data_IF_091749890091
#
_entry.id   IF_091749890091
#
_cell.length_a   1.000
_cell.length_b   1.000
_cell.length_c   1.000
_cell.angle_alpha   90.00
_cell.angle_beta   90.00
_cell.angle_gamma   90.00
#
_symmetry.space_group_name_H-M   'P 1'
#
loop_
_entity.id
_entity.type
_entity.pdbx_description
1 polymer ?
#
# COMPACT_ATOMS: atom_id res chain seq x y z
N UNK A 1 18.62 -10.94 9.01
CA UNK A 1 17.65 -10.90 9.28
C UNK A 1 17.11 -11.22 10.13
N UNK A 2 16.31 -9.99 10.89
CA UNK A 2 16.03 -9.95 11.81
C UNK A 2 14.39 -10.36 11.99
N UNK A 3 13.89 -11.03 12.57
CA UNK A 3 12.15 -11.70 12.32
C UNK A 3 11.35 -10.42 12.96
N UNK A 4 10.47 -9.92 12.11
CA UNK A 4 9.41 -9.48 13.08
C UNK A 4 9.11 -10.24 14.39
N UNK A 5 9.25 -9.31 14.97
CA UNK A 5 8.75 -10.36 16.62
C UNK A 5 6.99 -10.17 16.25
N UNK A 6 6.61 -11.06 15.87
CA UNK A 6 5.15 -11.15 16.45
C UNK A 6 4.11 -11.00 17.13
N UNK A 7 3.84 -9.76 17.22
CA UNK A 7 2.78 -8.38 18.41
C UNK A 7 1.62 -9.41 18.39
N UNK A 8 1.24 -10.00 19.93
CA UNK A 8 0.67 -10.97 20.06
C UNK A 8 -0.54 -9.89 20.31
N UNK A 9 -1.80 -9.67 19.59
CA UNK A 9 -2.38 -9.19 20.02
C UNK A 9 -4.07 -9.87 21.22
N UNK A 10 -4.05 -8.98 22.03
CA UNK A 10 -4.78 -9.68 23.14
C UNK A 10 -6.48 -10.14 22.28
N UNK A 11 -6.96 -11.02 23.31
CA UNK A 11 -7.97 -11.37 22.66
C UNK A 11 -9.68 -10.50 23.05
N UNK A 12 -8.97 -9.58 24.44
CA UNK A 12 -10.09 -8.61 25.14
C UNK A 12 -10.41 -7.03 24.57
N UNK A 13 -9.62 -7.12 22.98
CA UNK A 13 -10.67 -5.64 22.04
C UNK A 13 -10.50 -5.84 21.32
N UNK A 14 -12.16 -6.53 20.76
CA UNK A 14 -12.76 -6.20 20.08
C UNK A 14 -14.10 -5.25 19.78
N UNK A 15 -13.91 -4.15 19.92
CA UNK A 15 -15.07 -3.10 19.98
C UNK A 15 -16.31 -3.06 19.26
N UNK A 16 -15.90 -3.54 18.48
CA UNK A 16 -17.58 -3.77 17.21
C UNK A 16 -17.61 -5.03 16.53
N UNK A 17 -18.67 -5.26 16.80
CA UNK A 17 -19.30 -7.04 16.14
C UNK A 17 -19.75 -6.63 14.54
N UNK A 18 -18.59 -6.23 13.90
CA UNK A 18 -18.22 -6.55 12.60
C UNK A 18 -18.36 -7.85 12.33
N UNK A 19 -18.96 -8.28 11.14
CA UNK A 19 -19.06 -9.55 10.54
C UNK A 19 -17.34 -10.21 10.81
N UNK A 20 -16.93 -11.45 11.63
CA UNK A 20 -15.89 -11.84 11.71
C UNK A 20 -15.40 -12.69 10.99
N UNK A 21 -14.39 -12.65 9.49
CA UNK A 21 -13.74 -12.93 9.23
C UNK A 21 -12.77 -13.96 9.78
N UNK A 22 -12.89 -15.65 10.17
CA UNK A 22 -12.25 -16.30 10.66
C UNK A 22 -11.16 -16.53 8.90
N UNK A 23 -10.07 -16.75 9.57
CA UNK A 23 -9.44 -17.13 8.34
C UNK A 23 -8.15 -17.95 9.72
N UNK A 24 -7.76 -19.82 9.30
CA UNK A 24 -6.85 -20.06 10.04
C UNK A 24 -5.46 -19.76 9.89
N UNK A 25 -4.54 -19.71 10.97
CA UNK A 25 -3.42 -19.99 10.84
C UNK A 25 -2.77 -20.97 10.09
N UNK A 26 -1.64 -20.99 9.42
CA UNK A 26 -1.00 -22.02 8.87
C UNK A 26 0.02 -22.31 10.11
N UNK A 27 0.03 -23.86 9.63
CA UNK A 27 1.87 -24.30 10.75
C UNK A 27 2.82 -23.27 10.24
N UNK A 28 3.05 -22.99 11.79
CA UNK A 28 4.00 -22.19 11.99
C UNK A 28 4.10 -20.67 11.54
N UNK A 29 2.57 -20.25 10.98
CA UNK A 29 2.60 -19.09 10.23
C UNK A 29 1.13 -18.16 11.23
N UNK A 30 1.48 -16.84 11.33
CA UNK A 30 0.24 -15.83 11.79
C UNK A 30 -0.38 -15.69 10.64
N UNK A 31 -2.08 -16.19 10.47
CA UNK A 31 -2.91 -15.31 9.32
C UNK A 31 -3.26 -14.05 9.48
N UNK A 32 -2.79 -13.22 8.71
CA UNK A 32 -3.32 -11.68 8.75
C UNK A 32 -3.77 -11.32 7.85
N UNK A 33 -5.09 -10.23 8.34
CA UNK A 33 -6.04 -10.18 6.92
C UNK A 33 -5.88 -8.60 6.71
N UNK A 34 -5.26 -8.57 5.36
CA UNK A 34 -4.35 -7.24 5.09
C UNK A 34 -5.43 -6.49 3.86
N UNK A 35 -5.32 -5.13 4.02
CA UNK A 35 -5.25 -4.12 1.98
C UNK A 35 -3.62 -3.46 2.24
N UNK A 36 -3.58 -3.65 0.90
CA UNK A 36 -2.15 -3.12 0.57
C UNK A 36 -2.68 -2.22 -0.57
N UNK A 37 -3.69 -1.74 -0.86
CA UNK A 37 -3.74 -0.81 -1.89
C UNK A 37 -5.56 -0.03 -1.28
N UNK A 38 -5.03 1.18 -0.71
CA UNK A 38 -5.81 2.23 -0.26
C UNK A 38 -5.34 3.45 -0.73
N UNK A 39 -6.19 4.40 -1.19
CA UNK A 39 -6.09 5.57 -1.14
C UNK A 39 -7.27 6.68 0.26
N UNK A 40 -6.51 8.27 0.14
CA UNK A 40 -6.79 8.92 0.79
C UNK A 40 -6.82 10.05 0.08
N UNK A 41 -7.28 11.35 0.85
CA UNK A 41 -7.84 12.56 0.52
C UNK A 41 -6.66 12.87 0.05
N UNK A 42 -4.93 12.49 -0.17
CA UNK A 42 -3.93 12.97 -0.27
C UNK A 42 -3.67 12.34 -1.66
N UNK A 43 -4.34 11.54 -2.35
CA UNK A 43 -4.63 11.24 -3.77
C UNK A 43 -5.94 11.51 -4.29
N UNK A 44 -6.77 10.28 -4.64
CA UNK A 44 -8.03 10.80 -5.28
C UNK A 44 -9.13 9.95 -4.06
N UNK A 45 -8.69 9.35 -2.89
CA UNK A 45 -9.80 8.96 -1.91
C UNK A 45 -10.00 10.17 -1.36
N UNK A 46 -11.42 9.84 -0.58
CA UNK A 46 -12.62 10.47 -0.22
C UNK A 46 -12.18 11.25 1.61
N UNK A 47 -11.27 10.19 1.88
CA UNK A 47 -11.29 10.00 3.89
C UNK A 47 -9.79 10.29 3.99
N UNK A 48 -9.93 11.09 5.25
CA UNK A 48 -8.24 10.96 6.25
C UNK A 48 -7.68 9.97 6.15
N UNK A 49 -6.50 9.81 6.09
CA UNK A 49 -5.52 9.12 6.43
C UNK A 49 -6.11 8.03 7.95
N UNK A 50 -6.05 9.05 9.49
CA UNK A 50 -6.12 8.58 10.02
C UNK A 50 -7.66 7.58 9.89
N UNK A 51 -8.83 8.35 9.20
CA UNK A 51 -9.99 7.81 8.96
C UNK A 51 -9.98 6.33 8.43
N UNK A 52 -9.24 6.63 7.47
CA UNK A 52 -8.89 5.18 6.71
C UNK A 52 -8.04 3.76 7.59
N UNK A 53 -7.48 4.28 8.65
CA UNK A 53 -6.87 3.37 9.53
C UNK A 53 -8.20 2.63 10.20
N UNK A 54 -8.71 3.86 10.71
CA UNK A 54 -10.31 3.28 11.48
C UNK A 54 -11.02 2.59 10.40
N UNK A 55 -11.32 2.43 9.28
CA UNK A 55 -12.30 2.02 8.53
C UNK A 55 -11.74 0.49 8.57
N UNK A 56 -10.47 0.18 8.23
CA UNK A 56 -9.56 -0.95 8.21
C UNK A 56 -9.69 -1.99 9.30
N UNK A 57 -10.01 -0.89 10.59
CA UNK A 57 -10.00 -1.65 12.05
C UNK A 57 -11.67 -2.25 12.59
N UNK A 58 -12.27 -1.24 11.70
CA UNK A 58 -13.77 -1.78 11.98
C UNK A 58 -14.23 -2.92 10.71
N UNK A 59 -13.26 -3.25 10.07
CA UNK A 59 -13.58 -4.31 9.09
C UNK A 59 -12.90 -5.69 9.42
N UNK A 60 -12.27 -5.25 10.46
CA UNK A 60 -11.57 -6.29 11.56
C UNK A 60 -10.01 -7.00 10.36
N UNK A 61 -9.63 -5.96 9.90
CA UNK A 61 -8.00 -6.35 9.29
C UNK A 61 -7.23 -6.34 10.00
N UNK A 62 -6.01 -6.58 10.06
CA UNK A 62 -4.92 -6.23 11.22
C UNK A 62 -3.49 -5.57 10.06
N UNK A 63 -3.89 -5.33 9.55
CA UNK A 63 -2.80 -4.68 8.48
C UNK A 63 -3.26 -3.80 7.20
N UNK A 64 -2.91 -2.47 7.04
CA UNK A 64 -3.30 -1.92 6.20
C UNK A 64 -2.05 -1.04 5.53
N UNK A 65 -1.51 -0.91 3.98
CA UNK A 65 -0.96 0.09 3.56
C UNK A 65 -1.85 1.80 3.33
N UNK A 66 -1.42 2.41 3.28
CA UNK A 66 -1.04 3.83 2.57
C UNK A 66 -0.57 3.95 1.50
N UNK A 67 -1.48 3.50 0.25
CA UNK A 67 -0.66 4.08 -1.43
C UNK A 67 -1.38 5.00 -1.92
N UNK A 68 -1.32 6.02 -1.29
CA UNK A 68 -1.97 7.45 -2.60
C UNK A 68 -1.20 7.85 -3.32
N UNK A 69 -1.88 7.70 -4.72
CA UNK A 69 -0.91 8.24 -6.31
C UNK A 69 0.31 9.38 -6.04
N UNK A 70 1.01 8.99 -6.84
CA UNK A 70 2.63 9.66 -6.68
C UNK A 70 2.01 10.73 -7.83
N UNK A 71 1.37 10.56 -8.76
CA UNK A 71 1.46 11.52 -9.91
C UNK A 71 -0.06 12.35 -10.23
N UNK A 72 -1.23 10.92 -9.64
CA UNK A 72 -2.60 11.56 -9.45
C UNK A 72 -3.33 12.23 -8.17
N UNK A 73 -2.81 13.61 -8.23
CA UNK A 73 -3.60 14.35 -6.83
C UNK A 73 -4.16 15.35 -7.17
N UNK A 74 -5.39 15.34 -7.04
CA UNK A 74 -6.67 15.97 -7.12
C UNK A 74 -6.93 17.32 -6.72
N UNK A 75 -6.61 16.78 -5.45
CA UNK A 75 -6.62 17.82 -4.21
C UNK A 75 -5.54 18.44 -3.77
N UNK A 76 -3.93 18.61 -4.60
CA UNK A 76 -2.97 18.86 -4.58
C UNK A 76 -3.13 20.84 -4.17
N UNK A 77 -3.72 21.67 -4.75
CA UNK A 77 -4.09 22.40 -3.88
C UNK A 77 -4.48 23.16 -2.91
N UNK A 78 -5.12 22.47 -2.52
CA UNK A 78 -5.49 22.42 -1.20
C UNK A 78 -5.16 21.58 -0.19
N UNK A 79 -4.76 20.68 -0.60
CA UNK A 79 -3.76 19.80 0.67
C UNK A 79 -2.14 19.70 -0.53
N UNK A 80 -1.70 20.98 0.84
CA UNK A 80 -0.18 21.03 0.20
C UNK A 80 0.83 20.35 1.21
N UNK A 81 1.21 19.24 0.82
CA UNK A 81 1.90 18.39 1.92
C UNK A 81 3.05 17.47 0.38
N UNK A 82 4.01 17.18 1.34
CA UNK A 82 4.82 15.89 0.34
C UNK A 82 3.92 14.19 0.42
N UNK A 83 4.43 13.27 -0.46
CA UNK A 83 4.00 12.22 -0.37
C UNK A 83 4.13 11.48 0.70
N UNK A 84 5.47 11.55 1.65
CA UNK A 84 5.25 10.45 2.84
C UNK A 84 3.84 11.31 4.11
N UNK A 85 3.67 12.12 3.67
CA UNK A 85 2.39 13.10 4.65
C UNK A 85 0.99 12.44 4.83
N UNK A 86 0.83 11.47 3.94
CA UNK A 86 -0.93 11.01 3.96
C UNK A 86 -0.10 9.56 5.78
N UNK A 87 0.81 8.99 4.92
CA UNK A 87 1.52 7.47 5.80
C UNK A 87 1.59 8.33 7.26
N UNK A 88 2.45 9.58 7.36
CA UNK A 88 2.57 10.17 8.92
C UNK A 88 1.60 10.46 9.51
N UNK A 89 0.48 10.80 8.68
CA UNK A 89 -1.15 10.72 9.41
C UNK A 89 -1.58 9.76 9.91
N UNK A 90 -1.38 8.88 8.95
CA UNK A 90 -2.29 7.60 9.43
C UNK A 90 -1.20 6.44 10.54
N UNK A 91 -0.43 6.31 10.88
CA UNK A 91 0.83 5.85 11.70
C UNK A 91 0.47 6.54 12.69
N UNK A 92 0.19 7.83 13.22
CA UNK A 92 -0.36 8.70 14.58
C UNK A 92 -1.59 8.02 15.39
N UNK A 93 -2.35 7.11 14.37
CA UNK A 93 -4.02 5.81 15.24
C UNK A 93 -3.44 4.77 14.98
N UNK A 94 -1.90 4.38 14.53
CA UNK A 94 -1.97 2.40 14.83
C UNK A 94 -2.11 2.16 15.93
N UNK A 95 -1.00 2.46 17.16
CA UNK A 95 -1.73 2.22 18.40
C UNK A 95 -2.86 2.19 18.85
N UNK A 96 -3.82 2.88 18.79
CA UNK A 96 -5.23 3.09 19.10
C UNK A 96 -6.11 2.18 18.53
N UNK A 97 -5.96 1.95 16.80
CA UNK A 97 -6.46 1.47 16.35
C UNK A 97 -6.25 -0.61 15.97
N UNK A 98 -4.91 -0.76 16.77
CA UNK A 98 -4.58 -2.16 16.73
C UNK A 98 -3.84 -2.93 15.57
N UNK A 99 -3.57 -1.66 14.41
CA UNK A 99 -3.56 -2.18 12.90
C UNK A 99 -1.79 -1.85 13.32
N UNK A 100 -1.32 -2.65 12.06
CA UNK A 100 0.18 -2.21 11.55
C UNK A 100 -0.28 -1.40 10.31
N UNK A 101 0.21 -0.22 10.26
CA UNK A 101 0.05 0.79 9.16
C UNK A 101 1.09 0.72 8.28
N UNK A 102 1.62 0.21 7.00
CA UNK A 102 2.59 0.32 6.17
C UNK A 102 2.76 1.59 5.53
N UNK A 103 3.92 1.97 5.48
CA UNK A 103 4.57 3.30 4.37
C UNK A 103 4.30 2.20 2.85
N UNK A 104 3.35 2.92 1.52
CA UNK A 104 3.35 2.78 0.67
C UNK A 104 3.22 3.59 -0.58
N UNK A 105 3.29 3.40 -1.80
CA UNK A 105 2.66 4.37 -2.52
C UNK A 105 2.39 3.83 -4.27
N UNK A 106 1.09 4.27 -4.80
CA UNK A 106 1.09 4.35 -5.72
C UNK A 106 1.63 4.62 -7.02
N UNK A 107 2.32 4.30 -8.04
CA UNK A 107 3.25 4.89 -8.99
C UNK A 107 1.99 4.87 -10.16
N UNK A 108 1.62 5.35 -10.61
CA UNK A 108 0.69 5.73 -11.62
C UNK A 108 0.57 6.15 -12.82
N UNK A 109 0.80 5.84 -13.95
CA UNK A 109 1.49 5.48 -15.21
C UNK A 109 0.56 5.54 -16.48
N UNK A 110 0.10 6.28 -17.68
CA UNK A 110 -0.21 5.26 -18.34
C UNK A 110 0.00 4.16 -19.16
N UNK A 111 -0.26 3.30 -19.64
CA UNK A 111 0.04 2.01 -20.67
C UNK A 111 1.36 2.59 -21.33
N UNK A 112 2.26 1.92 -21.45
CA UNK A 112 1.86 0.39 -20.97
C UNK A 112 2.53 -0.04 -19.61
N UNK A 113 3.36 0.78 -18.80
CA UNK A 113 3.24 0.50 -17.36
C UNK A 113 1.90 0.28 -16.64
N UNK A 114 1.21 1.04 -17.11
CA UNK A 114 -0.06 1.14 -15.59
C UNK A 114 0.12 1.18 -14.35
N UNK A 115 -0.75 1.10 -13.52
CA UNK A 115 -0.42 1.01 -12.13
C UNK A 115 0.49 0.25 -10.79
N UNK A 116 1.53 0.83 -10.36
CA UNK A 116 2.08 -0.15 -9.65
C UNK A 116 2.14 0.28 -8.31
N UNK A 117 1.93 -0.32 -7.18
CA UNK A 117 2.37 -0.42 -5.66
C UNK A 117 3.63 -0.91 -5.13
N UNK A 118 3.94 0.42 -4.42
CA UNK A 118 5.28 0.20 -4.09
C UNK A 118 5.54 -0.18 -2.27
N UNK A 119 5.62 -1.43 -1.50
CA UNK A 119 5.51 -1.48 -0.30
C UNK A 119 6.17 -1.60 0.88
N UNK A 120 6.14 -0.92 1.81
CA UNK A 120 7.13 -1.04 2.73
C UNK A 120 8.45 -0.23 2.16
N UNK A 121 7.68 1.09 1.89
CA UNK A 121 8.74 2.26 1.74
C UNK A 121 9.36 3.29 2.90
N UNK A 122 10.49 3.51 2.90
CA UNK A 122 10.80 4.74 3.66
C UNK A 122 10.76 6.19 3.27
N UNK A 123 10.76 6.51 2.01
CA UNK A 123 10.49 7.65 1.37
C UNK A 123 9.77 7.60 -0.22
N UNK A 124 8.47 8.11 0.40
CA UNK A 124 7.47 7.97 -0.51
C UNK A 124 8.00 9.02 -1.95
N UNK A 125 8.37 10.39 -1.63
CA UNK A 125 8.97 10.94 -2.58
C UNK A 125 10.11 11.21 -3.37
N UNK A 126 10.90 9.93 -2.90
CA UNK A 126 11.91 9.49 -4.20
C UNK A 126 11.63 8.49 -5.76
N UNK A 127 10.19 8.78 -5.35
CA UNK A 127 9.23 7.89 -6.53
C UNK A 127 8.98 8.90 -7.72
N UNK A 128 8.73 10.40 -6.93
CA UNK A 128 7.98 11.34 -8.09
C UNK A 128 9.25 11.55 -8.54
N UNK A 129 9.60 11.13 -9.81
CA UNK A 129 10.41 11.07 -11.06
C UNK A 129 9.92 10.94 -12.28
N UNK A 130 10.21 11.40 -13.48
CA UNK A 130 9.43 11.47 -14.54
C UNK A 130 9.41 10.06 -14.88
N UNK A 131 10.70 9.27 -15.66
CA UNK A 131 10.74 8.13 -15.40
C UNK A 131 10.54 6.94 -14.85
N UNK A 132 8.98 5.83 -14.98
CA UNK A 132 8.44 5.02 -14.34
C UNK A 132 9.36 3.80 -14.29
N UNK A 133 10.13 3.43 -14.69
CA UNK A 133 11.16 2.38 -14.07
C UNK A 133 12.13 3.15 -13.51
N UNK A 134 12.50 4.02 -13.68
CA UNK A 134 13.27 4.83 -12.13
C UNK A 134 12.52 4.97 -10.88
N UNK A 135 11.34 5.20 -10.98
CA UNK A 135 10.27 5.21 -9.53
C UNK A 135 10.42 3.90 -9.34
N UNK A 136 9.97 3.03 -10.06
CA UNK A 136 10.69 1.24 -8.95
C UNK A 136 11.99 0.80 -8.77
N UNK A 137 12.75 1.58 -9.54
CA UNK A 137 14.13 1.12 -8.98
C UNK A 137 14.25 1.99 -7.85
N UNK A 138 13.78 3.21 -7.47
CA UNK A 138 14.28 4.07 -6.57
C UNK A 138 13.14 3.24 -5.22
N UNK A 139 12.05 2.53 -5.67
CA UNK A 139 11.53 1.67 -4.50
C UNK A 139 12.04 0.32 -4.06
N UNK A 140 12.37 0.00 -5.28
CA UNK A 140 13.40 -1.03 -5.20
C UNK A 140 14.99 -0.79 -4.03
N UNK A 141 15.60 0.06 -4.32
CA UNK A 141 16.66 0.19 -3.45
C UNK A 141 16.49 0.84 -2.18
N UNK A 142 15.46 0.92 -1.54
CA UNK A 142 14.82 0.93 -0.40
C UNK A 142 14.36 -0.36 0.14
N UNK A 143 13.94 -1.36 -0.40
CA UNK A 143 13.70 -2.75 -0.30
C UNK A 143 12.33 -2.96 -0.17
N UNK A 144 11.46 -2.32 -1.10
CA UNK A 144 10.13 -2.24 -1.02
C UNK A 144 9.68 -3.73 -2.04
N UNK A 145 8.40 -4.18 -1.51
CA UNK A 145 7.70 -5.37 -2.32
C UNK A 145 6.90 -4.34 -3.45
N UNK A 146 7.28 -4.58 -5.02
CA UNK A 146 6.39 -4.29 -6.13
C UNK A 146 5.39 -5.06 -6.41
N UNK A 147 4.23 -4.33 -6.77
CA UNK A 147 2.76 -4.94 -6.75
C UNK A 147 2.26 -4.10 -7.80
N UNK A 148 1.88 -5.23 -9.12
CA UNK A 148 0.93 -4.31 -10.02
C UNK A 148 -0.45 -4.84 -10.13
N UNK A 149 -0.90 -3.47 -9.92
CA UNK A 149 -2.25 -3.11 -9.82
C UNK A 149 -3.17 -3.76 -10.65
N UNK A 150 -4.39 -4.05 -10.34
CA UNK A 150 -5.38 -3.64 -11.64
C UNK A 150 -5.15 -4.55 -12.53
N UNK A 151 -4.54 -5.17 -13.40
CA UNK A 151 -3.95 -5.33 -14.68
C UNK A 151 -5.01 -5.72 -15.96
N UNK A 152 -6.00 -5.95 -15.66
CA UNK A 152 -6.86 -5.98 -16.83
C UNK A 152 -7.80 -3.93 -16.84
N UNK A 153 -7.06 -3.46 -16.28
CA UNK A 153 -7.99 -2.01 -15.76
C UNK A 153 -6.72 -0.80 -16.79
N UNK A 154 -6.97 -0.28 -17.63
CA UNK A 154 -8.67 -0.60 -18.53
C UNK A 154 -8.43 -1.13 -19.87
N UNK A 155 -9.13 -2.20 -19.98
CA UNK A 155 -9.43 -3.16 -21.39
C UNK A 155 -8.41 -3.61 -22.04
N UNK A 156 -6.78 -3.07 -22.14
CA UNK A 156 -6.17 -4.10 -23.53
C UNK A 156 -4.74 -4.17 -22.18
N UNK A 157 -5.28 -5.62 -22.14
CA UNK A 157 -4.04 -6.11 -21.15
C UNK A 157 -2.91 -6.77 -21.89
N UNK A 158 -2.79 -6.68 -23.39
CA UNK A 158 -1.78 -7.41 -24.48
C UNK A 158 -0.41 -6.98 -24.07
N UNK A 159 -0.50 -5.59 -24.42
CA UNK A 159 0.52 -4.56 -23.94
C UNK A 159 1.24 -4.13 -22.50
N UNK A 160 0.48 -3.91 -21.54
CA UNK A 160 1.14 -4.02 -20.13
C UNK A 160 1.38 -5.62 -19.68
N UNK A 161 1.06 -6.65 -20.13
CA UNK A 161 1.38 -7.93 -19.93
C UNK A 161 2.94 -8.15 -20.40
N UNK A 162 3.63 -8.08 -21.54
CA UNK A 162 4.29 -8.03 -22.25
C UNK A 162 5.50 -6.70 -21.59
N UNK A 163 5.12 -5.64 -20.99
CA UNK A 163 5.72 -4.73 -19.93
C UNK A 163 6.42 -5.44 -18.92
N UNK A 164 5.29 -5.84 -17.91
CA UNK A 164 5.34 -6.41 -16.97
C UNK A 164 6.03 -7.63 -16.49
N UNK A 165 5.98 -8.81 -17.82
CA UNK A 165 6.75 -10.14 -18.38
C UNK A 165 7.97 -9.55 -18.51
N UNK A 166 8.91 -8.57 -18.70
CA UNK A 166 9.91 -8.28 -18.67
C UNK A 166 10.35 -7.35 -17.41
N UNK A 167 9.74 -6.75 -16.84
CA UNK A 167 9.57 -6.03 -15.79
C UNK A 167 10.11 -7.38 -14.83
N UNK A 168 9.36 -8.63 -14.66
CA UNK A 168 9.81 -9.67 -13.69
C UNK A 168 10.78 -10.34 -14.06
N UNK A 169 11.46 -10.66 -15.22
CA UNK A 169 12.48 -11.43 -16.28
C UNK A 169 13.89 -10.32 -15.56
N UNK A 170 13.71 -8.90 -15.41
CA UNK A 170 14.47 -8.24 -15.00
C UNK A 170 14.66 -8.04 -13.19
N UNK A 171 13.86 -9.01 -12.63
CA UNK A 171 13.94 -8.91 -11.55
C UNK A 171 13.00 -7.87 -10.42
N UNK A 172 12.50 -6.92 -11.74
CA UNK A 172 11.88 -5.56 -10.85
C UNK A 172 10.45 -5.75 -10.19
N UNK A 173 10.17 -6.60 -10.15
CA UNK A 173 9.14 -7.70 -9.07
C UNK A 173 9.57 -8.64 -8.18
N UNK A 174 9.49 -8.50 -6.69
CA UNK A 174 9.73 -9.45 -5.78
C UNK A 174 9.54 -10.61 -5.95
N UNK A 175 10.06 -12.45 -6.47
CA UNK A 175 9.30 -13.19 -6.51
C UNK A 175 9.10 -14.08 -4.72
#
# INVERSE_FOLDING_TARGET
>A
MQGLEVVKVPEAQQPYSGEYIYIPDVEGYKTLKCDFHTHTIFSDGDIKPENRVWEAAIRGLDVIAITDHIEYRPNKDYIKADHNESYKRAKTVEKASNLIVIQGAEITRSKPIGHINALFLTDANALDVEDPLRAVDNALEQGAFIMWNHPGWPNDTSTLYNVHKDLIKQKRYME
#
